data_IF_247557122378
#
_entry.id   IF_247557122378
#
_cell.length_a   1.000
_cell.length_b   1.000
_cell.length_c   1.000
_cell.angle_alpha   90.00
_cell.angle_beta   90.00
_cell.angle_gamma   90.00
#
_symmetry.space_group_name_H-M   'P 1'
#
loop_
_entity.id
_entity.type
_entity.pdbx_description
1 polymer ?
#
# COMPACT_ATOMS: atom_id res chain seq x y z
N UNK A 1 1.62 -11.28 6.38
CA UNK A 1 2.61 -10.81 4.86
C UNK A 1 2.05 -9.64 4.80
N UNK A 2 2.74 -8.29 5.18
CA UNK A 2 2.50 -6.78 5.02
C UNK A 2 2.74 -6.64 3.65
N UNK A 3 1.57 -5.72 3.37
CA UNK A 3 1.34 -5.05 1.88
C UNK A 3 1.62 -3.35 2.54
N UNK A 4 2.14 -2.47 1.77
CA UNK A 4 2.49 -1.11 2.34
C UNK A 4 2.25 -0.69 0.94
N UNK A 5 1.76 1.04 1.39
CA UNK A 5 1.22 2.01 0.66
C UNK A 5 2.15 3.24 0.95
N UNK A 6 2.46 3.61 0.04
CA UNK A 6 2.99 4.90 0.31
C UNK A 6 2.92 5.63 -1.06
N UNK A 7 2.39 7.35 -0.28
CA UNK A 7 2.55 8.49 -1.39
C UNK A 7 3.60 9.10 -0.96
N UNK A 8 5.07 9.71 -1.97
CA UNK A 8 5.11 10.80 -1.74
C UNK A 8 4.97 12.23 -2.75
N UNK A 9 4.77 13.10 -2.04
CA UNK A 9 4.78 14.51 -2.29
C UNK A 9 6.11 15.34 -2.84
N UNK A 10 5.92 15.83 -3.65
CA UNK A 10 7.09 16.56 -3.90
C UNK A 10 6.34 18.28 -4.76
N UNK A 11 7.84 18.87 -4.95
CA UNK A 11 7.51 19.88 -5.71
C UNK A 11 7.50 21.43 -5.60
N UNK A 12 6.94 21.43 -3.64
CA UNK A 12 6.13 22.45 -3.25
C UNK A 12 7.67 22.87 -2.09
N UNK A 13 8.90 22.77 -2.42
CA UNK A 13 9.36 23.74 -1.95
C UNK A 13 9.73 22.81 -0.21
N UNK A 14 9.71 24.43 0.91
CA UNK A 14 9.65 23.92 2.05
C UNK A 14 8.22 23.30 2.57
N UNK A 15 6.67 23.80 1.76
CA UNK A 15 6.10 23.88 1.96
C UNK A 15 5.12 22.31 1.33
N UNK A 16 6.32 21.31 0.76
CA UNK A 16 6.17 20.18 0.41
C UNK A 16 5.61 18.94 1.77
N UNK A 17 4.40 18.28 1.63
CA UNK A 17 3.90 17.85 2.49
C UNK A 17 4.55 16.69 3.03
N UNK A 18 4.47 16.41 4.44
CA UNK A 18 4.74 14.85 5.00
C UNK A 18 4.04 13.64 3.77
N UNK A 19 5.20 12.57 3.79
CA UNK A 19 4.48 11.32 2.64
C UNK A 19 3.17 10.53 3.32
N UNK A 20 2.36 9.95 3.03
CA UNK A 20 0.95 9.33 2.88
C UNK A 20 1.69 7.75 2.93
N UNK A 21 1.68 7.54 4.44
CA UNK A 21 2.14 5.46 4.68
C UNK A 21 0.58 4.89 4.76
N UNK A 22 0.11 3.69 4.79
CA UNK A 22 -0.69 2.85 5.32
C UNK A 22 0.14 1.39 4.95
N UNK A 23 -0.33 0.42 5.75
CA UNK A 23 -0.27 -1.20 5.85
C UNK A 23 -1.65 -2.04 6.12
N UNK A 24 -1.66 -3.21 5.00
CA UNK A 24 -2.76 -4.31 5.53
C UNK A 24 -1.60 -5.58 5.90
N UNK A 25 -2.45 -6.09 6.60
CA UNK A 25 -1.82 -7.52 7.28
C UNK A 25 -2.28 -8.59 6.18
N UNK A 26 -1.77 -9.63 5.59
CA UNK A 26 -2.32 -11.17 4.78
C UNK A 26 -1.77 -11.84 5.72
N UNK A 27 -2.79 -13.05 5.92
CA UNK A 27 -2.18 -14.06 6.71
C UNK A 27 -2.53 -16.08 6.19
N UNK A 28 -1.85 -16.91 6.05
CA UNK A 28 -2.52 -18.06 5.71
C UNK A 28 -1.81 -19.17 6.13
N UNK A 29 -2.49 -20.04 6.01
CA UNK A 29 -2.15 -21.56 6.73
C UNK A 29 -0.97 -21.99 6.36
N UNK A 30 -0.41 -22.73 6.49
CA UNK A 30 1.07 -23.42 6.34
C UNK A 30 0.95 -25.08 6.79
N UNK A 31 0.87 -25.85 5.99
CA UNK A 31 1.02 -27.13 6.75
C UNK A 31 2.32 -27.63 6.59
N UNK A 32 2.97 -28.51 7.40
CA UNK A 32 4.51 -28.84 7.15
C UNK A 32 4.35 -30.12 7.28
N UNK A 33 4.68 -30.92 6.26
CA UNK A 33 5.21 -32.43 6.48
C UNK A 33 6.24 -33.03 7.18
N UNK A 34 6.12 -33.58 8.52
CA UNK A 34 6.82 -34.07 9.76
C UNK A 34 8.06 -34.85 9.33
N UNK A 35 7.65 -35.61 8.10
CA UNK A 35 8.91 -36.45 7.34
C UNK A 35 9.44 -36.14 6.47
N UNK A 36 9.80 -34.88 6.08
CA UNK A 36 10.22 -34.33 4.95
C UNK A 36 10.29 -33.14 4.94
N UNK A 37 9.67 -32.44 5.62
CA UNK A 37 9.87 -31.02 5.58
C UNK A 37 9.05 -29.98 4.75
N UNK A 38 8.53 -30.83 3.78
CA UNK A 38 7.37 -30.08 2.64
C UNK A 38 6.37 -29.33 3.30
N UNK A 39 6.69 -28.25 3.03
CA UNK A 39 5.72 -26.86 3.17
C UNK A 39 4.23 -27.15 1.88
N UNK A 40 3.15 -27.10 2.28
CA UNK A 40 1.98 -26.42 1.68
C UNK A 40 1.30 -25.75 1.85
N UNK A 41 0.75 -24.58 1.71
CA UNK A 41 0.62 -22.82 1.49
C UNK A 41 -1.54 -23.02 1.07
N UNK A 42 -1.95 -22.83 2.04
CA UNK A 42 -3.18 -23.02 2.15
C UNK A 42 -3.31 -21.50 1.24
N UNK A 43 -4.71 -21.31 0.96
CA UNK A 43 -4.89 -19.68 0.26
C UNK A 43 -4.53 -18.65 1.28
N UNK A 44 -4.48 -17.38 1.26
CA UNK A 44 -4.45 -16.29 1.70
C UNK A 44 -5.87 -15.88 2.20
N UNK A 45 -5.70 -14.75 3.49
CA UNK A 45 -7.15 -14.18 3.93
C UNK A 45 -7.15 -13.29 2.56
N UNK A 46 -8.72 -12.98 2.40
CA UNK A 46 -9.12 -12.22 1.68
C UNK A 46 -8.38 -10.89 1.67
N UNK A 47 -8.97 -10.51 0.32
CA UNK A 47 -8.43 -9.05 -0.10
C UNK A 47 -8.63 -8.28 0.60
N UNK A 48 -8.04 -7.11 0.52
CA UNK A 48 -8.08 -5.71 1.42
C UNK A 48 -7.47 -4.90 0.90
N UNK A 49 -7.83 -3.06 1.20
CA UNK A 49 -7.93 -2.13 0.32
C UNK A 49 -7.57 -0.98 0.93
N UNK A 50 -6.46 -0.25 0.51
CA UNK A 50 -5.92 0.93 0.99
C UNK A 50 -7.38 2.05 0.41
N UNK A 51 -7.83 3.17 1.25
CA UNK A 51 -9.21 3.75 1.13
C UNK A 51 -8.11 5.12 0.02
N UNK A 52 -9.14 5.93 -1.00
CA UNK A 52 -8.74 6.72 -1.74
C UNK A 52 -8.25 8.14 -1.04
N UNK A 53 -6.62 8.48 -1.15
CA UNK A 53 -6.37 9.42 -0.11
C UNK A 53 -5.93 11.20 -0.82
N UNK A 54 -6.69 12.09 -0.56
CA UNK A 54 -6.82 12.89 -1.31
C UNK A 54 -5.23 13.74 -0.54
N UNK A 55 -4.48 14.02 -2.17
CA UNK A 55 -3.50 15.20 -2.07
C UNK A 55 -3.79 16.63 -1.17
N UNK A 56 -3.10 17.05 -0.35
CA UNK A 56 -3.24 17.79 0.47
C UNK A 56 -3.23 19.81 -0.38
N UNK A 57 -4.14 20.30 -0.11
CA UNK A 57 -4.48 21.96 -0.49
C UNK A 57 -3.15 22.33 -0.10
N UNK A 58 -2.22 22.97 -1.12
CA UNK A 58 -1.38 24.28 -0.87
C UNK A 58 -1.44 25.53 -1.75
N UNK A 59 -2.05 26.62 -0.96
CA UNK A 59 -1.89 27.71 -1.75
C UNK A 59 -1.27 28.05 -2.50
N UNK A 60 -1.28 28.36 -4.29
CA UNK A 60 -0.18 28.84 -4.71
C UNK A 60 0.34 27.49 -5.60
N UNK A 61 -0.44 26.26 -5.30
CA UNK A 61 -0.08 25.13 -6.03
C UNK A 61 -0.84 23.91 -6.51
N UNK A 62 -0.62 23.64 -7.51
CA UNK A 62 -2.15 22.29 -7.63
C UNK A 62 -0.92 20.99 -8.23
N UNK A 63 -1.53 20.27 -7.44
CA UNK A 63 -1.29 19.52 -7.60
C UNK A 63 -1.57 18.03 -8.55
N UNK A 64 -0.71 17.73 -9.70
CA UNK A 64 -0.95 16.96 -10.78
C UNK A 64 -2.29 15.88 -10.83
N UNK A 65 -2.14 15.10 -9.14
CA UNK A 65 -3.21 14.18 -8.78
C UNK A 65 -4.04 14.94 -7.65
N UNK A 66 -5.25 15.15 -7.99
CA UNK A 66 -6.21 15.72 -6.89
C UNK A 66 -6.60 14.52 -5.74
N UNK A 67 -5.99 13.42 -6.02
CA UNK A 67 -6.69 12.13 -5.22
C UNK A 67 -5.15 10.92 -5.90
N UNK A 68 -4.99 10.00 -4.88
CA UNK A 68 -4.29 8.31 -5.15
C UNK A 68 -5.96 7.49 -4.82
N UNK A 69 -6.60 6.94 -6.18
CA UNK A 69 -7.62 6.44 -5.84
C UNK A 69 -7.75 5.11 -5.32
N UNK A 70 -8.93 4.22 -4.79
CA UNK A 70 -8.86 2.94 -3.64
C UNK A 70 -8.14 1.64 -4.80
N UNK A 71 -7.31 1.38 -3.28
CA UNK A 71 -6.25 0.29 -3.88
C UNK A 71 -7.03 -0.88 -3.72
N UNK A 72 -6.93 -1.69 -4.61
CA UNK A 72 -7.46 -3.69 -3.75
C UNK A 72 -6.29 -4.57 -3.94
N UNK A 73 -5.46 -4.88 -2.74
CA UNK A 73 -4.43 -6.08 -2.67
C UNK A 73 -5.39 -6.88 -2.27
N UNK A 74 -3.80 -8.69 -2.31
CA UNK A 74 -4.32 -9.88 -1.60
C UNK A 74 -2.70 -10.01 -1.29
N UNK A 75 -2.60 -11.05 -0.70
CA UNK A 75 -1.48 -11.64 -0.36
C UNK A 75 -0.35 -11.94 -0.90
N UNK A 76 -0.48 -11.96 -2.36
CA UNK A 76 0.32 -11.44 -3.27
C UNK A 76 0.66 -10.53 -4.19
N UNK A 77 0.28 -9.77 -3.32
CA UNK A 77 0.49 -7.84 -3.93
C UNK A 77 1.99 -7.71 -3.38
N UNK A 78 2.69 -6.77 -4.01
CA UNK A 78 3.71 -6.01 -4.23
C UNK A 78 3.19 -4.49 -3.43
N UNK A 79 4.21 -3.96 -3.00
CA UNK A 79 3.96 -2.69 -1.71
C UNK A 79 3.35 -1.52 -3.16
N UNK A 80 2.88 -0.80 -2.87
CA UNK A 80 2.22 0.21 -3.63
C UNK A 80 3.46 1.59 -3.34
N UNK A 81 3.58 2.16 -4.38
CA UNK A 81 4.08 3.74 -4.44
C UNK A 81 3.84 4.58 -5.39
N UNK A 82 3.47 5.48 -5.03
CA UNK A 82 2.90 7.15 -5.82
C UNK A 82 3.56 8.21 -5.81
N UNK A 83 3.78 8.95 -6.99
CA UNK A 83 4.34 10.11 -6.24
C UNK A 83 3.36 10.95 -7.20
N UNK A 84 2.94 12.31 -6.11
CA UNK A 84 2.69 13.07 -6.57
C UNK A 84 3.17 14.65 -6.30
N UNK A 85 3.01 15.11 -7.54
CA UNK A 85 3.96 16.78 -7.89
C UNK A 85 2.98 18.15 -7.95
#
# INVERSE_FOLDING_TARGET
KTVNETIHYQGAGNQTPADHAASVEFTRQVSTDAVTGAKTYGAWSAAQSFDAVKSPELKGYTADKAQIDKQTVNGDSKDLAFTVT
#
